data_IF_394474822334
#
_entry.id   IF_394474822334
#
_cell.length_a   1.000
_cell.length_b   1.000
_cell.length_c   1.000
_cell.angle_alpha   90.00
_cell.angle_beta   90.00
_cell.angle_gamma   90.00
#
_symmetry.space_group_name_H-M   'P 1'
#
loop_
_entity.id
_entity.type
_entity.pdbx_description
1 polymer ?
#
# COMPACT_ATOMS: atom_id res chain seq x y z
N UNK A 1 3.34 -10.93 5.47
CA UNK A 1 3.82 -9.59 5.69
C UNK A 1 3.06 -8.69 5.84
N UNK A 2 3.20 -7.56 6.76
CA UNK A 2 2.13 -6.38 7.15
C UNK A 2 3.00 -5.10 7.24
N UNK A 3 1.86 -4.21 7.34
CA UNK A 3 2.49 -2.20 6.86
C UNK A 3 3.49 -2.09 8.34
N UNK A 4 3.25 -2.23 9.30
CA UNK A 4 4.09 -1.93 10.38
C UNK A 4 5.08 -2.66 10.24
N UNK A 5 5.09 -4.00 10.12
CA UNK A 5 6.67 -4.71 10.09
C UNK A 5 7.57 -4.22 8.90
N UNK A 6 6.88 -4.32 8.49
CA UNK A 6 7.62 -3.35 6.94
C UNK A 6 8.33 -2.45 7.05
N UNK A 7 7.40 -1.65 7.34
CA UNK A 7 7.83 0.11 7.73
C UNK A 7 9.28 -0.07 9.32
N UNK A 8 8.59 -0.84 9.97
CA UNK A 8 10.01 -0.67 11.29
C UNK A 8 11.16 -1.18 10.35
N UNK A 9 11.25 -2.28 10.05
CA UNK A 9 12.72 -3.31 8.94
C UNK A 9 12.88 -2.12 8.12
N UNK A 10 12.40 -1.48 7.43
CA UNK A 10 13.20 -0.26 6.20
C UNK A 10 13.65 1.35 7.33
N UNK A 11 13.33 1.25 8.56
CA UNK A 11 13.58 2.35 9.30
C UNK A 11 14.99 1.78 9.80
N UNK A 12 15.05 0.41 10.28
CA UNK A 12 15.99 -0.42 10.43
C UNK A 12 16.98 -0.54 9.59
N UNK A 13 16.34 -0.46 8.21
CA UNK A 13 17.63 -0.56 7.72
C UNK A 13 18.11 0.80 7.36
N UNK A 14 17.48 1.70 7.18
CA UNK A 14 17.78 3.10 7.15
C UNK A 14 19.10 3.79 8.17
N UNK A 15 18.69 3.00 9.42
CA UNK A 15 19.56 3.44 10.38
C UNK A 15 21.36 2.91 10.25
N UNK A 16 21.35 2.02 9.30
CA UNK A 16 22.77 2.02 8.79
C UNK A 16 23.02 2.47 7.53
N UNK A 17 22.29 2.94 6.55
CA UNK A 17 22.61 3.76 5.39
C UNK A 17 22.22 5.10 5.62
N UNK A 18 22.87 5.80 6.54
CA UNK A 18 22.27 7.32 6.87
C UNK A 18 22.50 8.53 5.42
N UNK A 19 23.64 7.70 4.71
CA UNK A 19 23.17 9.02 3.57
C UNK A 19 22.54 8.99 2.63
N UNK A 20 21.22 8.40 2.96
CA UNK A 20 20.29 8.22 2.06
C UNK A 20 19.04 9.55 2.11
N UNK A 21 18.59 10.56 1.14
CA UNK A 21 18.00 11.72 0.83
C UNK A 21 16.44 11.17 1.10
N UNK A 22 15.67 12.07 1.63
CA UNK A 22 14.11 12.39 1.65
C UNK A 22 13.55 11.37 1.20
N UNK A 23 13.37 12.33 -0.27
CA UNK A 23 12.57 12.44 -1.19
C UNK A 23 12.91 10.70 -1.62
N UNK A 24 14.29 9.75 -1.48
CA UNK A 24 13.94 8.32 -1.39
C UNK A 24 13.67 7.46 -0.64
N UNK A 25 13.75 8.05 0.40
CA UNK A 25 12.38 7.16 1.79
C UNK A 25 11.30 7.77 1.01
N UNK A 26 10.81 8.84 1.08
CA UNK A 26 9.29 9.25 0.85
C UNK A 26 9.44 7.93 -0.67
N UNK A 27 10.03 8.25 -1.30
CA UNK A 27 9.27 6.90 -2.70
C UNK A 27 9.05 5.74 -1.49
N UNK A 28 10.05 5.24 -1.05
CA UNK A 28 9.79 4.08 -0.96
C UNK A 28 8.40 3.60 0.11
N UNK A 29 8.24 4.75 1.26
CA UNK A 29 6.81 4.96 2.53
C UNK A 29 5.66 4.70 0.78
N UNK A 30 5.54 5.95 -0.17
CA UNK A 30 4.67 5.72 -0.73
C UNK A 30 4.23 4.35 -1.67
N UNK A 31 5.46 3.94 -1.64
CA UNK A 31 5.32 2.58 -2.64
C UNK A 31 4.82 1.65 -1.79
N UNK A 32 4.84 1.64 -0.55
CA UNK A 32 4.60 0.97 0.42
C UNK A 32 3.18 1.22 0.91
N UNK A 33 2.74 1.90 0.81
CA UNK A 33 1.09 2.87 0.83
C UNK A 33 0.53 2.19 -0.53
N UNK A 34 0.96 2.13 -1.33
CA UNK A 34 0.45 1.97 -2.36
C UNK A 34 -0.02 0.63 -2.82
N UNK A 35 0.88 -0.38 -1.90
CA UNK A 35 1.06 -1.63 -1.99
C UNK A 35 -0.09 -2.02 -1.36
N UNK A 36 -0.18 -1.97 -0.15
CA UNK A 36 -0.94 -2.18 0.98
C UNK A 36 -2.41 -1.65 0.40
N UNK A 37 -2.82 -0.19 -0.17
CA UNK A 37 -4.09 -0.02 -0.69
C UNK A 37 -4.36 -1.20 -1.60
N UNK A 38 -3.67 -1.75 -2.88
CA UNK A 38 -3.85 -2.80 -3.47
C UNK A 38 -3.68 -4.01 -2.83
N UNK A 39 -3.70 -4.82 -1.83
CA UNK A 39 -4.24 -5.72 -1.20
C UNK A 39 -5.38 -6.40 -1.60
N UNK A 40 -5.15 -7.78 -1.17
CA UNK A 40 -6.78 -8.80 -2.67
C UNK A 40 -6.64 -9.40 -1.37
N UNK A 41 -7.83 -10.32 -1.54
CA UNK A 41 -8.54 -11.35 -0.51
C UNK A 41 -8.57 -12.64 -1.07
N UNK A 42 -7.85 -13.46 -0.64
CA UNK A 42 -8.21 -15.04 -1.18
C UNK A 42 -9.34 -16.04 -1.04
N UNK A 43 -9.60 -16.40 -1.32
CA UNK A 43 -10.86 -17.11 -1.43
C UNK A 43 -11.23 -18.05 0.34
N UNK A 44 -10.13 -17.91 1.19
CA UNK A 44 -10.71 -18.29 2.00
C UNK A 44 -10.68 -16.82 2.95
N UNK A 45 -11.22 -15.57 2.32
CA UNK A 45 -10.97 -14.17 2.95
C UNK A 45 -9.51 -13.21 3.61
N UNK A 46 -8.60 -13.94 3.46
CA UNK A 46 -7.57 -13.81 3.72
C UNK A 46 -6.72 -12.60 3.09
N UNK A 47 -6.30 -11.35 3.40
CA UNK A 47 -5.55 -10.23 2.81
C UNK A 47 -4.03 -11.22 2.89
N UNK A 48 -3.62 -10.64 1.43
CA UNK A 48 -2.44 -10.46 1.12
C UNK A 48 -2.12 -9.26 -0.17
N UNK A 49 -0.53 -8.80 -0.06
CA UNK A 49 -0.27 -7.64 -0.76
C UNK A 49 0.06 -8.51 -1.98
N UNK A 50 0.03 -7.90 -3.02
CA UNK A 50 0.19 -8.52 -4.79
C UNK A 50 1.41 -8.26 -4.05
N UNK A 51 2.13 -8.97 -5.54
CA UNK A 51 4.02 -8.81 -5.31
C UNK A 51 4.14 -7.78 -6.77
N UNK A 52 3.09 -7.51 -7.53
CA UNK A 52 3.05 -6.87 -8.26
C UNK A 52 2.12 -5.54 -8.62
N UNK A 53 2.54 -4.03 -8.40
CA UNK A 53 1.31 -3.12 -8.01
C UNK A 53 1.67 -2.01 -8.89
N UNK A 54 0.38 -1.49 -9.61
CA UNK A 54 0.10 -0.19 -10.03
C UNK A 54 0.38 0.80 -9.32
N UNK A 55 0.98 1.92 -10.04
CA UNK A 55 1.30 3.04 -9.47
C UNK A 55 1.07 4.15 -10.00
N UNK A 56 0.42 5.65 -10.38
CA UNK A 56 0.68 7.03 -10.89
C UNK A 56 1.62 7.35 -10.91
N UNK A 57 2.01 8.21 -11.91
CA UNK A 57 2.76 9.30 -11.87
C UNK A 57 2.14 10.14 -11.47
N UNK A 58 1.52 11.02 -11.86
CA UNK A 58 1.08 11.85 -10.99
C UNK A 58 0.63 11.97 -9.74
N UNK A 59 0.31 11.05 -8.90
CA UNK A 59 0.34 11.29 -7.15
C UNK A 59 1.62 10.97 -7.06
N UNK A 60 2.42 10.12 -7.55
CA UNK A 60 4.01 9.96 -7.03
C UNK A 60 4.86 11.26 -7.08
N UNK A 61 4.68 12.06 -8.63
CA UNK A 61 4.91 13.31 -8.25
C UNK A 61 4.91 14.25 -7.27
N UNK A 62 3.73 14.44 -6.80
CA UNK A 62 2.84 15.24 -5.81
C UNK A 62 2.95 15.54 -4.60
N UNK A 63 3.19 13.33 -4.30
CA UNK A 63 3.61 13.10 -3.05
C UNK A 63 5.15 13.51 -2.52
N UNK A 64 5.79 13.73 -3.66
CA UNK A 64 7.40 13.68 -3.89
C UNK A 64 7.23 15.26 -3.85
N UNK A 65 6.47 15.83 -4.19
CA UNK A 65 7.25 17.38 -4.38
C UNK A 65 7.84 17.58 -5.46
N UNK A 66 7.84 16.83 -6.66
CA UNK A 66 9.03 16.34 -7.91
C UNK A 66 8.18 17.18 -8.96
N UNK A 67 8.91 18.14 -9.33
CA UNK A 67 8.92 19.02 -10.76
C UNK A 67 9.63 17.91 -12.08
N UNK A 68 10.81 17.39 -12.13
CA UNK A 68 11.67 17.01 -12.97
C UNK A 68 11.19 15.27 -12.62
N UNK A 69 10.40 14.57 -13.54
CA UNK A 69 10.38 13.17 -14.21
C UNK A 69 11.93 12.46 -14.12
N UNK A 70 12.97 13.21 -14.11
CA UNK A 70 14.41 12.12 -14.24
C UNK A 70 14.50 12.07 -12.64
N UNK A 71 13.87 12.78 -11.50
CA UNK A 71 14.19 12.29 -10.16
C UNK A 71 13.12 10.76 -9.98
N UNK A 72 12.31 10.88 -10.68
CA UNK A 72 11.45 9.69 -10.54
C UNK A 72 12.75 8.45 -10.91
N UNK A 73 12.67 8.68 -11.94
CA UNK A 73 13.75 7.61 -12.81
C UNK A 73 15.33 7.31 -11.69
N UNK A 74 15.59 8.56 -10.92
CA UNK A 74 16.54 8.30 -10.78
C UNK A 74 16.61 7.12 -8.89
N UNK A 75 15.58 7.90 -8.16
CA UNK A 75 15.34 7.45 -6.91
C UNK A 75 14.64 6.09 -6.89
N UNK A 76 14.17 5.76 -8.14
CA UNK A 76 13.47 4.37 -8.30
C UNK A 76 14.98 3.79 -8.66
N UNK A 77 16.10 4.18 -9.38
CA UNK A 77 17.13 3.45 -9.90
C UNK A 77 18.00 2.93 -8.04
N UNK A 78 18.24 4.10 -7.63
CA UNK A 78 18.46 3.59 -6.25
C UNK A 78 17.66 3.24 -5.30
N UNK A 79 16.56 3.22 -5.56
CA UNK A 79 15.43 1.79 -4.75
C UNK A 79 16.20 0.56 -5.37
N UNK A 80 16.21 0.28 -6.55
CA UNK A 80 16.41 -0.85 -7.31
C UNK A 80 17.61 -1.24 -6.96
N UNK A 81 18.70 -0.74 -7.28
CA UNK A 81 20.11 -0.81 -6.52
C UNK A 81 20.57 -1.35 -5.06
N UNK A 82 19.79 -0.77 -4.72
CA UNK A 82 19.43 -1.13 -2.93
C UNK A 82 18.67 -2.47 -2.59
N UNK A 83 18.29 -3.17 -3.70
CA UNK A 83 17.13 -4.51 -3.61
C UNK A 83 16.41 -4.04 -3.00
N UNK A 84 15.53 -2.69 -2.95
CA UNK A 84 14.14 -2.87 -1.73
C UNK A 84 12.94 -3.04 -2.77
N UNK A 85 13.09 -2.31 -4.21
CA UNK A 85 11.89 -2.92 -4.74
C UNK A 85 12.56 -3.48 -6.81
N UNK A 86 11.67 -4.06 -7.28
CA UNK A 86 11.61 -3.92 -8.48
C UNK A 86 10.72 -3.17 -9.10
N UNK A 87 10.78 -2.88 -10.69
CA UNK A 87 10.16 -2.14 -11.65
C UNK A 87 9.99 -2.40 -12.61
N UNK A 88 8.53 -2.48 -13.48
CA UNK A 88 8.19 -2.28 -14.99
C UNK A 88 7.46 -1.45 -15.74
N UNK A 89 7.54 -1.15 -16.46
CA UNK A 89 6.69 -0.53 -17.38
C UNK A 89 5.81 -0.83 -18.11
N UNK A 90 4.42 -0.88 -17.92
CA UNK A 90 3.71 -1.99 -18.65
C UNK A 90 2.79 -0.77 -19.57
N UNK A 91 1.57 -1.36 -20.82
CA UNK A 91 1.31 -0.71 -21.41
C UNK A 91 0.42 0.28 -20.90
N UNK A 92 -0.03 -0.20 -19.71
CA UNK A 92 -1.19 0.60 -18.80
C UNK A 92 -0.62 1.12 -17.46
N UNK A 93 0.69 1.25 -17.84
CA UNK A 93 1.49 2.36 -16.28
C UNK A 93 2.73 1.83 -16.03
N UNK A 94 2.76 2.21 -14.85
CA UNK A 94 4.02 1.94 -13.55
C UNK A 94 3.74 0.90 -12.58
N UNK A 95 4.20 -0.33 -12.86
CA UNK A 95 4.24 -1.60 -12.10
C UNK A 95 5.93 -1.62 -11.07
N UNK A 96 5.43 -1.64 -10.12
CA UNK A 96 6.14 -2.22 -8.70
C UNK A 96 6.24 -3.09 -8.25
N UNK A 97 7.10 -3.85 -7.71
CA UNK A 97 7.39 -4.84 -6.33
C UNK A 97 7.84 -4.41 -5.65
N UNK A 98 7.22 -4.57 -4.10
CA UNK A 98 8.27 -4.07 -3.29
C UNK A 98 9.21 -5.69 -2.70
N UNK A 99 10.35 -5.64 -2.60
CA UNK A 99 11.08 -6.36 -1.59
C UNK A 99 10.80 -6.63 -0.10
N UNK A 100 10.11 -7.45 0.05
CA UNK A 100 10.32 -7.95 1.77
C UNK A 100 11.71 -8.07 2.43
N UNK A 101 11.79 -7.11 3.87
CA UNK A 101 12.67 -7.36 4.49
C UNK A 101 12.66 -8.60 5.08
N UNK A 102 11.67 -9.37 5.93
CA UNK A 102 11.99 -10.73 5.99
C UNK A 102 12.24 -12.15 4.71
N UNK A 103 13.06 -12.31 4.77
CA UNK A 103 13.49 -13.27 4.39
C UNK A 103 12.73 -14.41 4.23
N UNK A 104 11.77 -14.85 5.07
CA UNK A 104 10.66 -15.83 5.10
C UNK A 104 9.84 -15.24 4.19
N UNK A 105 9.29 -14.48 3.64
CA UNK A 105 8.67 -13.96 3.04
C UNK A 105 8.64 -14.53 1.26
N UNK A 106 8.00 -15.09 0.65
CA UNK A 106 7.62 -16.08 -0.43
C UNK A 106 6.32 -15.13 -0.86
N UNK A 107 6.84 -15.49 -2.57
CA UNK A 107 5.80 -15.22 -3.91
C UNK A 107 4.82 -16.65 -4.37
N UNK A 108 3.66 -16.54 -3.47
CA UNK A 108 2.84 -17.68 -4.08
C UNK A 108 1.43 -17.08 -4.44
N UNK A 109 1.45 -17.93 -5.93
CA UNK A 109 0.15 -17.72 -6.63
C UNK A 109 -1.29 -18.17 -5.63
N UNK A 110 -1.87 -17.46 -5.51
CA UNK A 110 -3.16 -17.40 -5.15
C UNK A 110 -4.12 -17.26 -6.24
N UNK A 111 -5.56 -17.55 -6.20
CA UNK A 111 -6.49 -17.38 -6.88
C UNK A 111 -7.93 -17.05 -6.26
N UNK A 112 -7.88 -15.38 -7.24
CA UNK A 112 -8.95 -14.76 -6.85
C UNK A 112 -10.45 -14.91 -7.14
N UNK A 113 -11.17 -14.49 -6.29
CA UNK A 113 -12.74 -14.71 -6.33
C UNK A 113 -12.64 -14.68 -8.10
N UNK A 114 -12.59 -13.55 -8.52
CA UNK A 114 -13.45 -13.81 -10.26
C UNK A 114 -11.90 -14.78 -10.73
N UNK A 115 -11.96 -16.29 -10.68
CA UNK A 115 -11.01 -16.83 -10.45
C UNK A 115 -9.63 -16.20 -11.13
N UNK A 116 -9.36 -15.04 -11.47
CA UNK A 116 -8.30 -14.85 -11.66
C UNK A 116 -6.93 -15.17 -10.61
N UNK A 117 -5.72 -15.61 -11.62
CA UNK A 117 -4.31 -16.26 -10.66
C UNK A 117 -3.37 -14.71 -10.41
N UNK A 118 -3.32 -14.98 -9.14
CA UNK A 118 -2.26 -13.61 -8.75
C UNK A 118 -1.10 -14.01 -7.90
N UNK A 119 -0.16 -12.99 -8.13
CA UNK A 119 1.42 -13.31 -7.16
C UNK A 119 1.01 -12.75 -5.85
N UNK A 120 1.25 -13.41 -4.88
CA UNK A 120 0.82 -12.40 -3.79
C UNK A 120 2.19 -12.87 -2.46
N UNK A 121 2.82 -11.87 -1.76
CA UNK A 121 3.39 -12.65 -0.84
C UNK A 121 2.80 -12.93 0.47
N UNK A 122 3.25 -14.14 0.80
CA UNK A 122 2.76 -14.80 1.73
C UNK A 122 4.45 -15.48 3.03
N UNK A 123 4.16 -15.87 4.06
CA UNK A 123 5.22 -16.64 4.63
C UNK A 123 5.31 -17.85 4.42
N UNK A 124 6.80 -17.77 4.15
CA UNK A 124 7.26 -19.60 3.94
C UNK A 124 6.72 -20.71 5.41
N UNK A 125 6.05 -21.50 4.92
CA UNK A 125 6.04 -22.34 6.27
C UNK A 125 4.09 -22.31 7.21
N UNK A 126 3.31 -21.20 6.53
CA UNK A 126 2.60 -21.13 6.96
C UNK A 126 1.07 -22.20 6.16
N UNK A 127 1.45 -23.14 7.03
CA UNK A 127 -0.13 -23.91 7.34
C UNK A 127 -1.03 -23.48 8.66
N UNK A 128 -0.39 -22.36 9.38
CA UNK A 128 -0.42 -22.17 10.70
C UNK A 128 -1.67 -21.08 10.75
N UNK A 129 -2.86 -21.68 11.69
CA UNK A 129 -3.59 -21.07 12.14
C UNK A 129 -4.73 -19.72 11.89
N UNK A 130 -5.85 -20.15 11.85
CA UNK A 130 -7.00 -18.52 11.23
C UNK A 130 -6.77 -17.33 12.26
N UNK A 131 -6.28 -15.93 11.54
CA UNK A 131 -6.42 -15.05 12.44
C UNK A 131 -8.03 -14.99 12.00
N UNK A 132 -8.57 -14.15 13.01
CA UNK A 132 -10.00 -13.43 13.05
C UNK A 132 -10.26 -12.77 11.77
N UNK A 133 -11.98 -13.11 10.92
CA UNK A 133 -11.88 -13.51 9.80
C UNK A 133 -13.16 -11.82 8.83
N UNK A 134 -12.71 -10.95 9.95
CA UNK A 134 -13.35 -9.68 9.27
C UNK A 134 -12.15 -8.75 8.58
N UNK A 135 -10.97 -8.31 8.76
CA UNK A 135 -10.43 -7.52 9.21
C UNK A 135 -9.15 -7.55 7.88
N UNK A 136 -8.42 -7.02 7.42
CA UNK A 136 -6.97 -7.05 6.50
C UNK A 136 -5.58 -7.01 7.58
N UNK A 137 -5.54 -7.99 8.09
CA UNK A 137 -4.62 -7.78 9.35
C UNK A 137 -3.07 -7.66 8.69
N UNK A 138 -2.32 -7.18 6.87
CA UNK A 138 -2.24 -6.46 6.88
C UNK A 138 -1.93 -5.30 6.40
N UNK A 139 -3.03 -4.66 6.80
CA UNK A 139 -3.61 -3.09 6.99
C UNK A 139 -3.04 -2.34 8.15
N UNK A 140 -3.02 -1.32 8.36
CA UNK A 140 -3.26 -0.45 9.10
C UNK A 140 -4.52 0.20 8.78
N UNK A 141 -5.91 0.42 10.10
CA UNK A 141 -6.90 0.47 9.48
C UNK A 141 -6.96 1.81 8.36
N UNK A 142 -7.46 0.97 7.28
CA UNK A 142 -7.55 2.25 6.15
C UNK A 142 -8.74 2.64 5.66
N UNK A 143 -10.09 3.18 6.53
CA UNK A 143 -11.20 2.74 6.08
C UNK A 143 -11.67 3.55 4.94
N UNK A 144 -13.21 2.26 4.25
CA UNK A 144 -13.63 2.43 3.39
C UNK A 144 -13.51 3.67 2.45
N UNK A 145 -12.86 3.91 0.69
CA UNK A 145 -12.78 4.56 0.02
C UNK A 145 -14.09 5.88 0.16
N UNK A 146 -13.40 6.86 -0.10
CA UNK A 146 -14.74 7.92 -0.01
C UNK A 146 -15.00 8.37 -1.98
N UNK A 147 -16.80 8.20 -2.18
CA UNK A 147 -16.83 8.67 -3.57
C UNK A 147 -16.64 9.96 -3.65
N UNK A 148 -16.08 9.74 -5.24
CA UNK A 148 -15.83 10.56 -6.32
C UNK A 148 -16.83 12.29 -5.19
N UNK A 149 -17.99 11.98 -5.52
CA UNK A 149 -19.12 13.15 -4.72
C UNK A 149 -18.65 13.40 -3.51
N UNK A 150 -18.64 12.46 -2.19
CA UNK A 150 -18.38 12.91 -1.17
C UNK A 150 -17.06 13.68 -1.11
N UNK A 151 -16.06 13.14 -1.76
CA UNK A 151 -14.40 14.09 -1.79
C UNK A 151 -14.55 15.65 -2.25
N UNK A 152 -15.59 15.42 -3.62
CA UNK A 152 -16.23 17.19 -4.04
C UNK A 152 -16.71 17.60 -2.81
N UNK A 153 -17.90 17.45 -1.91
CA UNK A 153 -18.35 17.99 -0.62
C UNK A 153 -17.93 18.34 0.10
N UNK A 154 -16.62 17.35 0.67
CA UNK A 154 -15.66 17.34 1.81
C UNK A 154 -15.05 19.01 1.18
N UNK A 155 -14.49 18.74 -0.11
CA UNK A 155 -12.97 19.91 -0.56
C UNK A 155 -13.80 20.96 -0.65
N UNK A 156 -15.47 21.35 -0.96
CA UNK A 156 -16.12 22.27 -0.66
C UNK A 156 -16.41 22.94 0.98
N UNK A 157 -16.40 21.87 1.60
CA UNK A 157 -16.64 22.13 3.57
C UNK A 157 -15.30 22.62 3.75
N UNK A 158 -14.37 21.78 3.59
CA UNK A 158 -13.14 21.98 4.19
C UNK A 158 -12.15 22.57 3.02
N UNK A 159 -11.84 23.96 2.75
CA UNK A 159 -10.71 24.38 1.58
C UNK A 159 -9.25 23.83 2.22
N UNK A 160 -9.27 24.01 3.59
CA UNK A 160 -8.01 23.58 4.42
C UNK A 160 -7.80 22.06 3.69
N UNK A 161 -6.32 22.03 3.64
CA UNK A 161 -6.27 20.12 3.33
C UNK A 161 -5.80 19.56 4.34
N UNK A 162 -5.30 19.59 5.19
CA UNK A 162 -5.48 19.21 6.51
C UNK A 162 -6.21 18.57 7.29
N UNK A 163 -7.59 19.79 7.29
CA UNK A 163 -8.49 19.76 8.00
C UNK A 163 -9.73 18.83 7.27
N UNK A 164 -9.70 18.55 5.95
CA UNK A 164 -9.92 18.55 4.62
C UNK A 164 -9.57 16.72 4.86
N UNK A 165 -8.16 16.24 5.29
CA UNK A 165 -7.78 15.12 5.00
C UNK A 165 -8.23 14.27 6.57
N UNK A 166 -8.37 15.23 7.90
CA UNK A 166 -9.00 14.74 8.72
C UNK A 166 -10.25 14.56 8.67
N UNK A 167 -11.54 15.27 7.95
CA UNK A 167 -12.76 15.14 7.58
C UNK A 167 -13.27 13.76 6.61
N UNK A 168 -12.16 13.98 5.77
CA UNK A 168 -12.35 12.54 5.02
C UNK A 168 -11.93 11.41 6.22
N UNK A 169 -10.82 10.88 6.94
CA UNK A 169 -10.83 10.07 7.74
C UNK A 169 -12.19 9.91 8.76
N UNK A 170 -12.84 10.93 9.05
CA UNK A 170 -13.99 11.07 10.04
C UNK A 170 -14.83 10.25 9.35
N UNK A 171 -15.16 10.47 8.26
CA UNK A 171 -16.39 10.12 7.48
C UNK A 171 -16.03 8.87 7.11
N UNK A 172 -15.02 8.04 6.86
CA UNK A 172 -14.36 6.91 6.57
C UNK A 172 -14.97 5.68 7.35
N UNK A 173 -14.04 6.78 9.00
CA UNK A 173 -14.91 5.56 10.38
C UNK A 173 -15.76 5.66 10.65
N UNK A 174 -17.30 6.57 9.88
CA UNK A 174 -18.44 6.27 10.12
C UNK A 174 -18.82 4.96 9.20
N UNK A 175 -18.54 5.26 8.26
CA UNK A 175 -19.06 4.29 6.72
C UNK A 175 -18.56 3.24 7.82
N UNK A 176 -16.95 2.99 7.75
CA UNK A 176 -16.74 1.57 8.58
C UNK A 176 -17.55 1.10 9.85
N UNK A 177 -17.99 2.04 11.01
CA UNK A 177 -19.18 1.20 11.58
C UNK A 177 -20.70 0.97 11.13
N UNK A 178 -21.07 2.15 10.08
CA UNK A 178 -22.30 1.41 9.49
C UNK A 178 -22.26 0.34 9.06
N UNK A 179 -21.13 -0.40 8.40
CA UNK A 179 -21.00 -1.49 8.09
C UNK A 179 -20.60 -2.80 8.95
N UNK A 180 -20.25 -2.26 9.69
CA UNK A 180 -20.37 -3.35 11.40
C UNK A 180 -21.59 -3.55 11.50
N UNK A 181 -22.31 -2.05 12.16
CA UNK A 181 -23.63 -2.33 12.56
C UNK A 181 -24.51 -3.12 11.31
N UNK A 182 -24.11 -2.92 10.13
CA UNK A 182 -25.22 -4.30 8.97
C UNK A 182 -24.96 -5.26 8.63
N UNK A 183 -23.69 -5.60 9.89
CA UNK A 183 -23.63 -7.09 9.77
C UNK A 183 -23.98 -8.06 10.97
N UNK A 184 -24.15 -7.21 12.11
CA UNK A 184 -24.24 -7.26 13.67
C UNK A 184 -25.81 -8.28 14.01
N UNK A 185 -26.61 -8.78 12.69
CA UNK A 185 -27.76 -9.13 12.96
C UNK A 185 -27.93 -10.78 11.98
#
# INVERSE_FOLDING_TARGET
MNLLTEFLAFFAWLSRHPKRALEYKGFWVYLLYQNNQSAVRDAAGDWHWPVWFEVDNPGLKAFLNLEDRRQIAYYRGRLIRDGRIDYRKTGGGYQYALKPFDHKTVQTAIRLEDHTSLSVWTTAGDKAARPVKDHNPCGFWIPPALSEEERRALALKYPDDVQRFWAEQALREQKAREEEEKWAY
#
